data_IF_595222483490
#
_entry.id   IF_595222483490
#
_cell.length_a   1.000
_cell.length_b   1.000
_cell.length_c   1.000
_cell.angle_alpha   90.00
_cell.angle_beta   90.00
_cell.angle_gamma   90.00
#
_symmetry.space_group_name_H-M   'P 1'
#
loop_
_entity.id
_entity.type
_entity.pdbx_description
1 polymer ?
#
# COMPACT_ATOMS: atom_id res chain seq x y z
N UNK A 1 31.79 -30.67 0.44
CA UNK A 1 31.47 -29.99 1.51
C UNK A 1 31.37 -27.99 1.33
N UNK A 2 30.10 -27.60 0.69
CA UNK A 2 30.69 -25.97 0.67
C UNK A 2 29.41 -25.32 0.62
N UNK A 3 28.61 -24.95 2.04
CA UNK A 3 27.84 -23.92 2.06
C UNK A 3 26.90 -23.91 1.30
N UNK A 4 25.86 -23.86 1.66
CA UNK A 4 24.40 -24.00 1.34
C UNK A 4 24.35 -22.33 2.03
N UNK A 5 24.47 -21.53 0.79
CA UNK A 5 24.19 -20.15 1.14
C UNK A 5 22.63 -19.80 1.23
N UNK A 6 22.45 -19.77 2.81
CA UNK A 6 20.63 -19.60 3.01
C UNK A 6 20.97 -17.89 2.14
N UNK A 7 19.89 -18.41 0.90
CA UNK A 7 19.00 -16.97 0.71
C UNK A 7 18.38 -16.03 1.42
N UNK A 8 18.51 -15.51 1.78
CA UNK A 8 18.12 -14.52 2.76
C UNK A 8 16.54 -14.15 1.97
N UNK A 9 15.46 -14.41 2.31
CA UNK A 9 14.57 -14.27 1.21
C UNK A 9 14.21 -12.19 1.01
N UNK A 10 14.42 -11.83 -0.01
CA UNK A 10 14.79 -10.86 -0.72
C UNK A 10 13.37 -9.77 -0.61
N UNK A 11 13.41 -8.96 1.01
CA UNK A 11 12.69 -8.41 1.36
C UNK A 11 12.33 -7.23 0.39
N UNK A 12 12.82 -7.29 -1.01
CA UNK A 12 12.96 -6.12 -2.04
C UNK A 12 11.72 -6.19 -3.13
N UNK A 13 11.50 -7.90 -2.96
CA UNK A 13 10.18 -8.28 -3.85
C UNK A 13 9.21 -7.79 -3.79
N UNK A 14 8.58 -7.56 -2.41
CA UNK A 14 7.31 -6.87 -2.25
C UNK A 14 7.28 -5.40 -2.60
N UNK A 15 8.39 -4.69 -2.83
CA UNK A 15 8.12 -3.67 -2.77
C UNK A 15 8.55 -2.71 -4.79
N UNK A 16 8.72 -3.85 -5.08
CA UNK A 16 8.88 -4.26 -6.39
C UNK A 16 7.38 -4.42 -6.78
N UNK A 17 6.62 -4.75 -6.34
CA UNK A 17 5.07 -4.86 -7.14
C UNK A 17 3.82 -3.25 -7.07
N UNK A 18 4.48 -2.59 -6.11
CA UNK A 18 3.96 -1.27 -5.86
C UNK A 18 3.52 -0.01 -6.79
N UNK A 19 2.41 -0.33 -6.80
CA UNK A 19 2.21 1.58 -7.61
C UNK A 19 3.61 2.65 -7.50
N UNK A 20 4.47 3.37 -8.98
CA UNK A 20 5.07 4.11 -8.76
C UNK A 20 4.56 5.04 -7.53
N UNK A 21 3.25 5.73 -7.82
CA UNK A 21 2.98 6.65 -7.37
C UNK A 21 2.81 6.58 -5.50
N UNK A 22 2.20 5.33 -5.11
CA UNK A 22 2.35 4.46 -3.31
C UNK A 22 3.75 4.26 -3.43
N UNK A 23 4.56 4.16 -4.00
CA UNK A 23 6.28 3.96 -3.01
C UNK A 23 6.78 5.42 -3.46
N UNK A 24 6.51 6.19 -4.39
CA UNK A 24 7.08 7.91 -4.13
C UNK A 24 6.27 8.36 -2.78
N UNK A 25 4.75 8.43 -2.57
CA UNK A 25 4.39 8.69 -1.61
C UNK A 25 4.77 8.34 -0.23
N UNK A 26 4.63 6.88 -0.52
CA UNK A 26 5.44 6.40 1.10
C UNK A 26 6.42 6.93 1.84
N UNK A 27 7.41 6.88 0.86
CA UNK A 27 8.94 7.80 0.85
C UNK A 27 8.91 8.76 1.14
N UNK A 28 8.39 9.64 0.32
CA UNK A 28 8.15 11.00 0.89
C UNK A 28 7.47 11.19 2.14
N UNK A 29 6.46 10.62 3.00
CA UNK A 29 6.15 10.69 4.04
C UNK A 29 6.19 10.12 5.23
N UNK A 30 7.80 9.09 5.08
CA UNK A 30 8.27 8.72 5.95
C UNK A 30 7.66 7.46 6.73
N UNK A 31 6.68 7.15 5.73
CA UNK A 31 5.49 6.40 6.33
C UNK A 31 5.30 4.78 6.44
N UNK A 32 6.48 3.97 5.65
CA UNK A 32 7.09 2.90 5.42
C UNK A 32 6.87 1.85 6.49
N UNK A 33 7.33 1.98 7.89
CA UNK A 33 6.89 1.99 8.91
C UNK A 33 5.00 1.38 9.21
N UNK A 34 4.81 2.37 8.98
CA UNK A 34 3.27 1.99 9.02
C UNK A 34 2.32 1.34 8.06
N UNK A 35 2.84 1.81 7.22
CA UNK A 35 2.38 0.68 6.14
C UNK A 35 2.73 -0.79 6.36
N UNK A 36 4.26 -1.17 6.66
CA UNK A 36 4.74 -2.32 6.66
C UNK A 36 4.02 -3.03 7.97
N UNK A 37 3.74 -2.13 9.24
CA UNK A 37 2.72 -2.73 10.36
C UNK A 37 1.49 -3.59 9.71
N UNK A 38 0.86 -3.32 8.69
CA UNK A 38 -0.63 -3.47 8.25
C UNK A 38 -0.66 -4.90 7.89
N UNK A 39 -2.06 -5.71 7.89
CA UNK A 39 -1.73 -6.89 7.68
C UNK A 39 -1.78 -7.23 5.90
N UNK A 40 -1.11 -7.80 5.45
CA UNK A 40 -0.94 -7.82 3.76
C UNK A 40 -2.52 -8.02 3.39
N UNK A 41 -3.53 -8.53 4.03
CA UNK A 41 -4.76 -7.71 2.92
C UNK A 41 -5.12 -6.71 2.80
N UNK A 42 -5.38 -5.51 4.11
CA UNK A 42 -4.98 -4.02 4.44
C UNK A 42 -4.17 -3.44 2.81
N UNK A 43 -3.05 -3.79 2.70
CA UNK A 43 -1.65 -3.36 1.76
C UNK A 43 -2.30 -3.95 0.54
N UNK A 44 -2.98 -4.88 0.15
CA UNK A 44 -3.63 -5.37 -1.26
C UNK A 44 -4.59 -4.55 -1.56
N UNK A 45 -5.46 -4.65 -1.05
CA UNK A 45 -6.55 -3.11 -0.92
C UNK A 45 -6.00 -1.62 -1.32
N UNK A 46 -5.48 -1.46 -0.82
CA UNK A 46 -4.89 0.17 -1.22
C UNK A 46 -4.21 -0.07 -2.43
N UNK A 47 -2.61 -1.18 -2.98
CA UNK A 47 -2.70 -1.37 -3.66
C UNK A 47 -3.22 -1.39 -4.88
N UNK A 48 -4.59 -1.99 -4.20
CA UNK A 48 -5.66 -2.09 -6.02
C UNK A 48 -6.56 -0.88 -5.90
N UNK A 49 -6.92 -0.50 -5.03
CA UNK A 49 -7.38 1.03 -4.85
C UNK A 49 -6.78 2.20 -5.60
N UNK A 50 -5.30 2.54 -5.06
CA UNK A 50 -4.07 3.14 -5.91
C UNK A 50 -4.39 2.91 -7.45
N UNK A 51 -4.09 1.59 -7.89
CA UNK A 51 -3.90 1.64 -9.27
C UNK A 51 -4.87 1.55 -9.94
N UNK A 52 -6.18 1.51 -9.62
CA UNK A 52 -7.09 1.08 -10.38
C UNK A 52 -7.61 2.31 -11.39
N UNK A 53 -7.47 3.93 -10.71
CA UNK A 53 -7.58 5.42 -11.84
C UNK A 53 -6.91 4.83 -13.17
N UNK A 54 -7.67 5.25 -14.37
CA UNK A 54 -6.42 5.55 -15.67
C UNK A 54 -6.02 6.80 -15.11
N UNK A 55 -6.33 7.39 -14.38
CA UNK A 55 -5.28 8.89 -14.53
C UNK A 55 -4.71 9.09 -13.81
N UNK A 56 -2.97 9.15 -14.31
CA UNK A 56 -2.07 9.51 -12.81
C UNK A 56 -2.65 10.54 -12.03
N UNK A 57 -3.02 11.44 -11.96
CA UNK A 57 -3.40 12.55 -10.96
C UNK A 57 -4.23 12.17 -10.07
N UNK A 58 -5.16 11.00 -10.42
CA UNK A 58 -6.02 10.31 -9.48
C UNK A 58 -5.50 9.10 -8.53
N UNK A 59 -4.37 8.93 -8.98
CA UNK A 59 -3.86 7.80 -8.56
C UNK A 59 -2.70 8.16 -7.34
N UNK A 60 -2.19 9.39 -7.98
CA UNK A 60 -1.58 9.98 -7.35
C UNK A 60 -2.08 10.70 -5.66
N UNK A 61 -3.11 11.07 -6.04
CA UNK A 61 -3.97 11.75 -4.77
C UNK A 61 -4.32 10.71 -3.73
N UNK A 62 -4.92 9.32 -4.63
CA UNK A 62 -5.18 8.04 -3.72
C UNK A 62 -3.38 7.69 -2.90
N UNK A 63 -2.07 7.51 -3.45
CA UNK A 63 -1.03 7.41 -2.77
C UNK A 63 -1.18 7.97 -1.76
N UNK A 64 -1.22 9.60 -2.19
CA UNK A 64 -1.09 10.84 -0.62
C UNK A 64 -1.77 10.71 0.17
N UNK A 65 -2.96 10.10 0.13
CA UNK A 65 -3.84 9.51 1.20
C UNK A 65 -3.69 8.36 1.61
N UNK A 66 -3.04 7.30 1.03
CA UNK A 66 -2.68 6.47 1.85
C UNK A 66 -1.36 6.13 2.60
N UNK A 67 -0.42 7.21 2.00
CA UNK A 67 0.93 7.76 2.86
C UNK A 67 0.52 8.70 4.06
N UNK A 68 -0.51 9.42 4.31
CA UNK A 68 -1.23 10.05 5.10
C UNK A 68 -1.61 8.80 5.92
N UNK A 69 -2.12 8.74 5.77
CA UNK A 69 -3.04 7.75 7.18
C UNK A 69 -1.49 6.47 7.58
N UNK A 70 -0.85 5.71 6.79
CA UNK A 70 -0.06 4.72 6.73
C UNK A 70 0.68 5.94 8.08
N UNK A 71 1.69 7.21 7.63
CA UNK A 71 2.09 7.71 8.85
C UNK A 71 1.49 7.77 10.27
N UNK A 72 0.65 8.24 10.15
CA UNK A 72 -0.17 8.56 11.07
C UNK A 72 -1.13 6.89 12.04
N UNK A 73 -0.35 6.04 11.70
CA UNK A 73 -1.22 4.97 12.33
C UNK A 73 -2.86 4.26 12.21
N UNK A 74 -3.31 4.76 11.26
CA UNK A 74 -4.28 4.80 10.82
C UNK A 74 -5.47 4.13 9.51
N UNK A 75 -4.67 3.67 8.51
CA UNK A 75 -4.76 2.80 7.38
C UNK A 75 -5.94 1.28 8.23
N UNK A 76 -6.00 0.91 8.75
CA UNK A 76 -7.18 -0.01 9.41
C UNK A 76 -8.39 0.78 9.99
N UNK A 77 -8.18 1.94 10.45
CA UNK A 77 -9.77 2.69 11.25
C UNK A 77 -9.75 3.42 10.01
N UNK A 78 -9.16 3.92 8.83
CA UNK A 78 -9.91 4.80 7.85
C UNK A 78 -10.71 3.62 6.99
N UNK A 79 -10.47 2.43 6.98
CA UNK A 79 -11.03 0.99 6.14
C UNK A 79 -12.47 1.34 7.30
N UNK A 80 -12.21 1.33 8.38
CA UNK A 80 -13.69 0.79 9.36
C UNK A 80 -14.49 2.50 9.38
N UNK A 81 -13.83 3.60 8.92
CA UNK A 81 -14.76 4.55 9.12
C UNK A 81 -15.33 4.81 7.74
N UNK A 82 -15.17 4.36 6.92
CA UNK A 82 -16.31 4.03 5.16
C UNK A 82 -15.85 4.58 4.30
N UNK A 83 -15.19 5.83 4.34
CA UNK A 83 -14.93 7.05 3.27
C UNK A 83 -14.12 6.12 2.35
N UNK A 84 -12.87 5.83 2.54
CA UNK A 84 -11.99 5.02 1.69
C UNK A 84 -12.53 3.37 1.66
N UNK A 85 -12.82 3.13 2.53
CA UNK A 85 -13.88 1.91 2.18
C UNK A 85 -14.59 1.89 1.08
N UNK A 86 -15.96 2.27 1.72
CA UNK A 86 -16.79 2.19 0.66
C UNK A 86 -16.46 2.63 -1.17
N UNK A 87 -15.57 3.25 -1.48
CA UNK A 87 -14.74 3.58 -2.57
C UNK A 87 -14.26 2.26 -3.01
N UNK A 88 -13.56 1.39 -1.82
CA UNK A 88 -12.79 0.22 -2.15
C UNK A 88 -13.50 -0.75 -2.63
N UNK A 89 -14.78 -1.24 -1.90
CA UNK A 89 -15.66 -2.26 -1.79
C UNK A 89 -16.95 -1.64 -2.76
N UNK A 90 -16.87 -0.76 -3.41
CA UNK A 90 -17.55 -0.58 -4.62
C UNK A 90 -16.68 -0.74 -6.02
N UNK A 91 -15.47 -1.18 -5.60
CA UNK A 91 -14.41 -1.61 -6.47
C UNK A 91 -13.97 -3.02 -6.39
N UNK A 92 -14.81 -3.95 -5.89
CA UNK A 92 -14.82 -5.33 -5.83
C UNK A 92 -16.02 -5.93 -6.48
N UNK A 93 -15.58 -6.77 -7.32
CA UNK A 93 -17.06 -7.50 -7.78
C UNK A 93 -17.41 -8.80 -6.58
N UNK A 94 -18.46 -9.02 -6.18
CA UNK A 94 -19.37 -9.64 -5.56
C UNK A 94 -19.38 -11.11 -5.86
#
# INVERSE_FOLDING_TARGET
>A
MAEHRESLPDESDDRESLPDELFEALSQADAWAGWEEQPADVQALYVTWVSRPRRARERRERAETTAYYAAHGALDKAIRRGSPWEAITSILPW
#
